data_IF_440946973559
#
_entry.id   IF_440946973559
#
_cell.length_a   1.000
_cell.length_b   1.000
_cell.length_c   1.000
_cell.angle_alpha   90.00
_cell.angle_beta   90.00
_cell.angle_gamma   90.00
#
_symmetry.space_group_name_H-M   'P 1'
#
loop_
_entity.id
_entity.type
_entity.pdbx_description
1 polymer ?
#
# COMPACT_ATOMS: atom_id res chain seq x y z
N UNK A 1 35.48 -28.52 20.77
CA UNK A 1 33.91 -29.53 19.74
C UNK A 1 33.31 -28.51 19.52
N UNK A 2 32.61 -28.64 18.16
CA UNK A 2 32.44 -28.05 17.17
C UNK A 2 31.27 -27.07 17.06
N UNK A 3 31.27 -26.02 17.03
CA UNK A 3 29.86 -25.01 16.83
C UNK A 3 29.71 -25.06 15.34
N UNK A 4 28.54 -25.72 15.17
CA UNK A 4 28.01 -25.60 13.62
C UNK A 4 26.87 -24.08 14.07
N UNK A 5 27.48 -22.77 12.65
CA UNK A 5 26.60 -21.80 12.43
C UNK A 5 25.43 -22.51 12.06
N UNK A 6 23.92 -22.07 12.21
CA UNK A 6 22.79 -22.02 11.89
C UNK A 6 22.37 -21.55 10.29
N UNK A 7 22.05 -22.41 9.28
CA UNK A 7 22.38 -22.00 7.88
C UNK A 7 20.99 -20.83 8.19
N UNK A 8 21.32 -19.72 7.25
CA UNK A 8 20.29 -18.80 6.89
C UNK A 8 19.89 -19.59 5.64
N UNK A 9 18.27 -19.12 6.02
CA UNK A 9 17.36 -19.13 5.06
C UNK A 9 17.41 -18.70 3.78
N UNK A 10 16.87 -19.84 2.71
CA UNK A 10 17.32 -19.80 1.34
C UNK A 10 16.18 -18.53 0.83
N UNK A 11 17.20 -17.82 -0.07
CA UNK A 11 16.67 -16.95 -0.68
C UNK A 11 16.14 -17.26 -1.90
N UNK A 12 14.60 -17.16 -2.28
CA UNK A 12 14.55 -17.72 -3.06
C UNK A 12 14.73 -16.59 -4.63
N UNK A 13 15.25 -17.31 -5.58
CA UNK A 13 15.66 -16.13 -6.68
C UNK A 13 14.45 -15.75 -7.24
N UNK A 14 14.05 -14.67 -6.81
CA UNK A 14 13.44 -13.34 -7.61
C UNK A 14 14.36 -12.21 -7.63
N UNK A 15 13.93 -11.63 -9.30
CA UNK A 15 15.17 -10.03 -9.02
C UNK A 15 15.54 -9.73 -7.75
N UNK A 16 16.35 -9.30 -7.29
CA UNK A 16 16.77 -8.96 -6.12
C UNK A 16 16.50 -7.24 -6.59
N UNK A 17 15.52 -6.90 -5.07
CA UNK A 17 15.52 -5.41 -5.02
C UNK A 17 16.52 -5.00 -4.66
N UNK A 18 16.91 -3.64 -4.74
CA UNK A 18 18.02 -2.96 -4.05
C UNK A 18 17.38 -1.94 -2.99
N UNK A 19 17.89 -1.67 -1.72
CA UNK A 19 17.22 -0.77 -0.88
C UNK A 19 18.68 0.36 -0.83
N UNK A 20 17.81 1.38 -1.09
CA UNK A 20 18.80 2.82 -1.13
C UNK A 20 18.05 3.34 0.10
N UNK A 21 18.72 4.89 0.84
CA UNK A 21 17.72 6.11 1.40
C UNK A 21 17.71 6.80 -0.16
N UNK A 22 17.02 8.05 -0.03
CA UNK A 22 16.81 9.38 -1.23
C UNK A 22 16.09 10.13 0.04
N UNK A 23 16.71 11.58 -0.36
CA UNK A 23 16.46 12.21 0.88
C UNK A 23 15.74 12.98 -0.52
N UNK A 24 14.10 13.27 0.74
CA UNK A 24 13.16 14.59 -0.01
C UNK A 24 12.60 15.60 0.99
N UNK A 25 12.76 16.55 0.32
CA UNK A 25 12.77 18.10 1.08
C UNK A 25 13.62 18.05 2.48
N UNK A 26 14.64 17.09 2.89
CA UNK A 26 15.56 17.26 3.43
C UNK A 26 15.31 15.93 4.85
N UNK A 27 14.33 14.85 4.26
CA UNK A 27 13.84 14.03 5.29
C UNK A 27 14.35 12.85 4.18
N UNK A 28 15.05 11.66 5.23
CA UNK A 28 16.13 10.62 4.79
C UNK A 28 14.20 9.45 4.36
N UNK A 29 14.13 9.30 3.14
CA UNK A 29 13.18 8.01 2.71
C UNK A 29 14.42 6.68 2.35
N UNK A 30 13.70 5.90 3.55
CA UNK A 30 14.05 4.39 2.91
C UNK A 30 13.39 3.95 1.61
N UNK A 31 13.79 3.33 0.64
CA UNK A 31 13.14 3.00 -0.54
C UNK A 31 13.88 1.57 -1.21
N UNK A 32 12.76 1.11 -1.94
CA UNK A 32 12.94 -0.51 -2.20
C UNK A 32 12.76 -0.21 -3.75
N UNK A 33 13.72 -0.59 -4.57
CA UNK A 33 13.80 -0.49 -5.94
C UNK A 33 13.66 -1.60 -7.04
N UNK A 34 13.29 -2.25 -7.96
CA UNK A 34 13.77 -2.97 -8.56
C UNK A 34 12.81 -3.01 -10.42
N UNK A 35 13.56 -3.86 -11.38
CA UNK A 35 13.07 -3.40 -12.88
C UNK A 35 13.66 -2.23 -13.64
N UNK A 36 13.52 -1.93 -14.41
CA UNK A 36 13.24 -1.23 -15.36
C UNK A 36 12.09 -0.93 -16.28
N UNK A 37 11.84 -0.01 -16.85
CA UNK A 37 11.08 0.44 -17.29
C UNK A 37 10.32 1.64 -17.37
N UNK A 38 8.39 1.65 -17.50
CA UNK A 38 8.01 2.99 -16.98
C UNK A 38 7.91 2.47 -15.47
N UNK A 39 7.78 4.27 -15.10
CA UNK A 39 8.32 3.98 -13.33
C UNK A 39 6.61 4.01 -12.69
N UNK A 40 6.91 3.16 -11.91
CA UNK A 40 5.66 2.31 -10.86
C UNK A 40 6.30 2.96 -9.63
N UNK A 41 5.10 3.23 -9.07
CA UNK A 41 5.30 4.29 -7.09
C UNK A 41 4.39 3.23 -6.48
N UNK A 42 4.69 2.53 -6.11
CA UNK A 42 4.05 1.32 -4.58
C UNK A 42 3.43 2.29 -3.67
N UNK A 43 2.61 2.26 -3.28
CA UNK A 43 1.96 3.05 -1.73
C UNK A 43 1.68 2.21 -0.92
N UNK A 44 2.44 1.37 0.42
CA UNK A 44 2.16 0.55 1.54
C UNK A 44 0.60 0.97 2.13
N UNK A 45 0.05 -0.26 2.44
CA UNK A 45 -0.59 0.14 3.83
C UNK A 45 0.17 0.38 5.19
N UNK A 46 -1.00 0.45 6.20
CA UNK A 46 -0.38 1.29 7.44
C UNK A 46 0.24 -0.15 8.08
N UNK A 47 0.14 -1.72 8.21
CA UNK A 47 0.51 -2.65 8.44
C UNK A 47 1.86 -3.17 7.67
N UNK A 48 2.86 -2.73 7.00
CA UNK A 48 3.38 -3.21 6.51
C UNK A 48 4.60 -2.53 7.10
N UNK A 49 5.17 -3.89 7.29
CA UNK A 49 6.71 -3.23 7.87
C UNK A 49 8.37 -3.49 7.51
N UNK A 50 8.08 -2.33 6.50
CA UNK A 50 8.90 -2.87 4.88
C UNK A 50 9.52 -4.06 3.96
N UNK A 51 8.75 -4.25 3.77
CA UNK A 51 8.79 -5.80 3.31
C UNK A 51 8.83 -5.69 1.56
N UNK A 52 9.52 -6.08 0.89
CA UNK A 52 9.20 -6.10 -0.91
C UNK A 52 8.28 -7.23 -1.02
N UNK A 53 7.00 -7.52 -1.33
CA UNK A 53 5.82 -8.00 -1.93
C UNK A 53 6.34 -8.96 -3.08
N UNK A 54 6.27 -10.23 -3.22
CA UNK A 54 6.12 -11.22 -4.43
C UNK A 54 5.50 -10.87 -5.68
N UNK A 55 4.35 -9.91 -5.77
CA UNK A 55 3.61 -9.36 -7.15
C UNK A 55 4.60 -8.36 -7.38
N UNK A 56 5.44 -7.23 -6.45
CA UNK A 56 6.44 -6.51 -7.04
C UNK A 56 7.29 -6.75 -7.79
N UNK A 57 7.67 -8.10 -7.46
CA UNK A 57 9.03 -8.79 -8.52
C UNK A 57 8.91 -8.89 -9.74
N UNK A 58 7.37 -9.66 -9.90
CA UNK A 58 6.75 -9.80 -11.38
C UNK A 58 6.16 -8.03 -11.78
N UNK A 59 6.14 -7.70 -11.14
CA UNK A 59 5.58 -6.06 -12.23
C UNK A 59 6.91 -5.71 -12.17
N UNK A 60 8.50 -6.12 -11.40
CA UNK A 60 9.75 -5.23 -12.33
C UNK A 60 9.99 -6.16 -13.31
N UNK A 61 9.53 -7.17 -13.99
CA UNK A 61 10.16 -7.53 -15.32
C UNK A 61 9.54 -6.52 -16.51
N UNK A 62 8.65 -5.43 -16.26
CA UNK A 62 7.99 -4.62 -17.16
C UNK A 62 8.41 -3.28 -16.59
N UNK A 63 8.33 -2.52 -15.42
CA UNK A 63 8.23 -1.72 -14.62
C UNK A 63 9.44 -1.40 -14.02
N UNK A 64 9.76 -0.08 -13.78
CA UNK A 64 10.62 0.51 -13.05
C UNK A 64 10.21 0.71 -11.54
N UNK A 65 10.19 -0.18 -10.49
CA UNK A 65 9.63 -0.03 -9.44
C UNK A 65 10.35 0.71 -8.20
N UNK A 66 9.25 1.81 -7.82
CA UNK A 66 9.57 2.32 -6.72
C UNK A 66 8.62 2.46 -5.06
N UNK A 67 9.14 1.53 -4.17
CA UNK A 67 8.49 1.63 -2.94
C UNK A 67 9.04 2.03 -2.02
N UNK A 68 8.95 3.24 -1.44
CA UNK A 68 9.50 3.70 -0.51
C UNK A 68 8.62 3.80 0.83
N UNK A 69 8.63 3.59 1.78
CA UNK A 69 8.43 3.46 3.49
C UNK A 69 8.31 5.20 3.54
N UNK A 70 6.96 5.02 3.49
CA UNK A 70 6.03 6.82 3.96
C UNK A 70 7.13 7.41 5.87
N UNK A 71 7.25 8.50 5.13
CA UNK A 71 7.75 9.24 6.35
C UNK A 71 7.15 9.04 7.27
N UNK A 72 7.83 8.97 8.63
CA UNK A 72 7.16 8.41 10.21
C UNK A 72 6.91 6.90 10.22
N UNK A 73 7.14 6.03 8.61
CA UNK A 73 6.62 4.56 9.12
C UNK A 73 8.44 3.70 8.83
N UNK A 74 8.08 2.30 9.21
CA UNK A 74 9.35 1.43 9.10
C UNK A 74 10.49 2.23 9.04
N UNK A 75 11.61 2.70 8.35
CA UNK A 75 12.81 2.91 7.98
C UNK A 75 12.72 4.43 7.66
N UNK A 76 11.97 5.20 7.55
CA UNK A 76 12.01 5.99 7.25
C UNK A 76 11.65 7.42 8.27
N UNK A 77 12.83 8.06 7.91
CA UNK A 77 12.57 9.47 9.19
C UNK A 77 10.96 10.16 9.14
N UNK A 78 10.61 10.38 10.09
CA UNK A 78 9.76 11.16 10.72
C UNK A 78 9.83 12.65 10.07
N UNK A 79 9.08 13.13 9.06
CA UNK A 79 9.02 14.34 8.48
C UNK A 79 7.93 15.66 9.75
N UNK A 80 8.35 17.02 9.73
CA UNK A 80 7.39 17.83 10.57
C UNK A 80 6.66 18.54 8.76
N UNK A 81 5.37 18.72 9.65
CA UNK A 81 4.47 18.79 8.72
C UNK A 81 3.80 17.93 8.14
N UNK A 82 3.96 17.24 8.13
CA UNK A 82 3.11 15.93 7.63
C UNK A 82 1.76 15.61 9.01
N UNK A 83 0.37 16.61 8.49
CA UNK A 83 -0.56 15.82 9.65
C UNK A 83 -1.50 15.56 9.61
N UNK A 84 -1.77 15.19 7.55
CA UNK A 84 -2.75 14.36 6.83
C UNK A 84 -2.07 13.70 5.71
N UNK A 85 -3.01 12.68 5.54
CA UNK A 85 -2.72 12.22 4.14
C UNK A 85 -2.42 13.38 2.91
N UNK A 86 -3.82 14.13 3.17
CA UNK A 86 -2.81 15.08 2.37
C UNK A 86 -1.75 15.87 2.05
N UNK A 87 -0.95 16.42 3.24
CA UNK A 87 -0.08 16.55 3.21
C UNK A 87 1.14 15.57 2.55
N UNK A 88 1.00 14.11 2.91
CA UNK A 88 1.88 13.38 2.45
C UNK A 88 1.52 13.08 0.97
N UNK A 89 0.33 13.52 0.54
CA UNK A 89 0.53 13.43 -1.47
C UNK A 89 1.16 14.07 -1.80
N UNK A 90 1.11 15.78 -0.74
CA UNK A 90 2.03 16.93 -1.70
C UNK A 90 4.03 16.21 -1.26
N UNK A 91 3.79 15.71 -0.57
CA UNK A 91 5.59 14.91 -0.25
C UNK A 91 5.98 13.88 -1.31
N UNK A 92 4.92 12.98 -1.97
CA UNK A 92 4.87 12.33 -2.92
C UNK A 92 5.19 13.10 -4.04
N UNK A 93 4.40 14.22 -4.31
CA UNK A 93 4.63 14.86 -5.84
C UNK A 93 6.21 15.55 -5.42
N UNK A 94 7.13 15.93 -4.32
CA UNK A 94 8.24 16.06 -4.27
C UNK A 94 9.07 14.92 -4.62
N UNK A 95 8.75 13.65 -4.29
CA UNK A 95 9.34 12.36 -4.05
C UNK A 95 9.48 12.23 -5.74
N UNK A 96 8.41 12.23 -6.70
CA UNK A 96 8.27 12.16 -7.81
C UNK A 96 9.42 13.13 -8.47
N UNK A 97 9.48 14.62 -8.13
CA UNK A 97 10.49 15.21 -8.52
C UNK A 97 11.66 14.93 -8.42
N UNK A 98 12.22 14.11 -6.95
CA UNK A 98 13.45 13.68 -6.84
C UNK A 98 13.95 12.80 -7.63
N UNK A 99 12.97 12.00 -7.80
CA UNK A 99 13.25 10.34 -8.89
C UNK A 99 13.22 11.23 -9.99
N UNK A 100 12.94 12.09 -10.35
CA UNK A 100 13.01 12.34 -12.07
C UNK A 100 11.79 12.02 -12.63
N UNK A 101 10.67 11.66 -11.90
CA UNK A 101 9.45 10.46 -13.02
C UNK A 101 8.56 12.06 -12.86
N UNK A 102 8.34 12.25 -14.12
CA UNK A 102 7.04 12.98 -14.76
C UNK A 102 5.74 12.66 -14.39
N UNK A 103 5.53 11.38 -14.72
CA UNK A 103 4.35 10.77 -14.56
C UNK A 103 4.66 9.03 -14.15
N UNK A 104 3.07 8.42 -13.51
CA UNK A 104 4.49 7.15 -12.49
C UNK A 104 2.65 6.74 -13.04
N UNK A 105 2.47 4.92 -13.09
CA UNK A 105 1.72 4.17 -13.10
C UNK A 105 1.52 4.19 -11.15
N UNK A 106 0.66 4.22 -10.46
CA UNK A 106 0.74 4.72 -9.26
C UNK A 106 -0.28 3.82 -8.52
N UNK A 107 -0.09 2.72 -7.55
CA UNK A 107 -0.15 1.79 -7.02
C UNK A 107 -0.57 1.57 -5.63
N UNK A 108 -1.33 2.19 -4.94
CA UNK A 108 -1.57 2.12 -3.46
C UNK A 108 -2.40 1.72 -2.75
N UNK A 109 -2.09 0.67 -1.74
CA UNK A 109 -2.94 -0.60 -0.68
C UNK A 109 -3.15 0.35 0.56
N UNK A 110 -4.46 0.07 0.92
CA UNK A 110 -5.24 0.49 2.24
C UNK A 110 -4.61 2.04 2.21
N UNK A 111 -4.25 2.67 3.11
CA UNK A 111 -3.47 3.81 3.72
C UNK A 111 -2.99 4.36 2.29
N UNK A 112 -1.90 3.38 1.83
CA UNK A 112 -1.58 4.04 0.13
C UNK A 112 -2.54 4.19 -0.86
N UNK A 113 -3.59 3.28 -0.82
CA UNK A 113 -4.56 3.57 -1.67
C UNK A 113 -5.34 5.08 -1.47
N UNK A 114 -5.41 5.28 -0.47
CA UNK A 114 -6.04 6.77 0.03
C UNK A 114 -4.94 8.13 -0.27
N UNK A 115 -3.74 7.82 0.14
CA UNK A 115 -2.34 9.16 -0.32
C UNK A 115 -2.62 8.20 -1.79
N UNK A 116 -2.29 7.89 -2.90
CA UNK A 116 -2.56 7.54 -3.92
C UNK A 116 -4.09 8.68 -4.99
N UNK A 117 -4.98 8.32 -4.10
CA UNK A 117 -6.09 8.84 -4.55
C UNK A 117 -6.20 10.29 -4.60
N UNK A 118 -5.29 10.42 -3.29
CA UNK A 118 -5.44 12.54 -2.61
C UNK A 118 -4.53 12.91 -3.91
N UNK A 119 -3.41 12.60 -4.23
CA UNK A 119 -2.65 13.11 -4.85
C UNK A 119 -2.87 12.76 -6.17
N UNK A 120 -3.48 11.89 -6.97
CA UNK A 120 -4.15 12.27 -8.27
C UNK A 120 -5.60 12.95 -8.25
N UNK A 121 -6.01 13.80 -6.91
CA UNK A 121 -6.79 14.59 -6.92
C UNK A 121 -6.21 15.94 -7.67
N UNK A 122 -4.64 15.78 -6.80
CA UNK A 122 -3.45 17.14 -6.49
C UNK A 122 -3.72 17.98 -7.77
N UNK A 123 -2.52 16.66 -8.23
CA UNK A 123 -1.92 16.82 -9.57
C UNK A 123 -1.96 15.41 -10.97
N UNK A 124 -3.44 15.60 -11.66
CA UNK A 124 -3.83 14.29 -12.11
C UNK A 124 -2.76 14.01 -13.19
N UNK A 125 -2.19 14.78 -13.56
CA UNK A 125 -0.92 14.80 -15.19
C UNK A 125 0.34 13.88 -14.72
N UNK A 126 0.34 13.41 -13.26
CA UNK A 126 1.52 13.02 -12.20
C UNK A 126 0.91 11.32 -12.14
N UNK A 127 0.29 10.81 -12.74
CA UNK A 127 -0.60 9.86 -13.12
C UNK A 127 -0.99 9.32 -14.35
N UNK A 128 0.02 8.32 -14.74
CA UNK A 128 -0.62 7.87 -16.05
C UNK A 128 -1.32 6.21 -15.65
N UNK A 129 -1.94 5.70 -14.61
CA UNK A 129 -3.06 4.57 -13.99
C UNK A 129 -2.90 4.36 -12.99
N UNK A 130 -4.01 4.19 -12.38
CA UNK A 130 -4.46 4.40 -10.83
C UNK A 130 -4.81 3.12 -10.17
N UNK A 131 -4.32 2.19 -9.33
CA UNK A 131 -4.72 1.03 -8.61
C UNK A 131 -5.15 1.27 -7.34
N UNK A 132 -5.95 1.28 -6.53
CA UNK A 132 -6.47 1.11 -5.50
C UNK A 132 -6.99 -0.14 -5.65
N UNK A 133 -5.83 -0.87 -4.66
CA UNK A 133 -5.94 -2.05 -3.39
C UNK A 133 -6.54 -1.62 -2.30
N UNK A 134 -7.78 -2.05 -2.42
CA UNK A 134 -8.40 -2.20 -0.44
C UNK A 134 -8.49 -0.80 0.48
N UNK A 135 -8.44 0.26 -0.43
CA UNK A 135 -8.30 1.45 -0.35
C UNK A 135 -8.89 1.94 0.58
N UNK A 136 -8.38 2.76 1.73
CA UNK A 136 -9.15 3.64 2.88
C UNK A 136 -9.08 4.74 1.62
N UNK A 137 -10.19 5.88 3.11
CA UNK A 137 -9.78 7.05 2.49
C UNK A 137 -11.50 7.40 2.15
N UNK A 138 -12.56 6.97 1.65
CA UNK A 138 -13.52 6.95 1.70
C UNK A 138 -14.60 6.52 2.77
N UNK A 139 -16.21 7.28 2.89
CA UNK A 139 -16.53 6.41 3.55
C UNK A 139 -18.01 5.84 3.50
N UNK A 140 -18.38 4.63 3.62
CA UNK A 140 -19.25 3.97 3.15
C UNK A 140 -20.32 3.66 4.69
N UNK A 141 -21.40 4.25 4.56
CA UNK A 141 -22.06 4.95 5.74
C UNK A 141 -23.22 3.43 6.10
N UNK A 142 -23.21 2.56 5.28
CA UNK A 142 -24.07 1.64 4.90
C UNK A 142 -23.49 -0.20 5.43
N UNK A 143 -21.44 0.18 5.35
CA UNK A 143 -20.91 -0.79 5.75
C UNK A 143 -20.27 -0.90 6.87
N UNK A 144 -20.80 -1.69 7.66
CA UNK A 144 -19.83 -1.78 9.10
C UNK A 144 -18.52 -2.33 8.87
N UNK A 145 -17.22 -1.19 9.90
CA UNK A 145 -16.02 -1.59 9.73
C UNK A 145 -15.36 -1.88 11.23
N UNK A 146 -14.49 -2.76 11.52
CA UNK A 146 -13.82 -2.74 12.80
C UNK A 146 -13.15 -1.57 12.90
N UNK A 147 -12.93 -0.70 14.17
CA UNK A 147 -11.78 0.06 14.59
C UNK A 147 -10.69 -0.36 15.15
N UNK A 148 -9.65 -0.57 13.49
CA UNK A 148 -8.34 -1.16 13.80
C UNK A 148 -7.34 -0.58 14.77
N UNK A 149 -7.84 0.52 15.44
CA UNK A 149 -6.71 0.75 16.23
C UNK A 149 -7.44 0.44 18.14
N UNK A 150 -8.33 -0.21 18.44
CA UNK A 150 -8.68 -0.78 19.36
C UNK A 150 -8.01 -2.40 19.24
N UNK A 151 -7.46 -3.18 18.46
CA UNK A 151 -7.69 -4.35 17.93
C UNK A 151 -6.18 -4.42 18.47
N UNK A 152 -5.06 -6.23 18.75
CA UNK A 152 -4.01 -5.87 18.81
C UNK A 152 -3.95 -6.75 18.19
N UNK A 153 -1.98 -6.85 17.96
CA UNK A 153 -1.81 -7.47 16.46
C UNK A 153 -2.42 -8.64 16.08
N UNK A 154 -2.80 -9.46 16.90
CA UNK A 154 -3.33 -10.49 16.60
C UNK A 154 -4.75 -10.63 15.97
N UNK A 155 -5.57 -9.77 16.74
CA UNK A 155 -6.44 -9.96 16.27
C UNK A 155 -7.06 -8.79 14.84
N UNK A 156 -5.97 -8.30 14.84
CA UNK A 156 -5.10 -7.38 13.71
C UNK A 156 -5.01 -8.52 12.24
N UNK A 157 -4.48 -9.05 12.21
CA UNK A 157 -3.93 -10.45 11.17
C UNK A 157 -5.46 -11.50 11.17
N UNK A 158 -6.00 -11.80 12.10
CA UNK A 158 -7.63 -12.41 11.93
C UNK A 158 -8.53 -11.55 10.87
N UNK A 159 -8.59 -10.27 11.14
CA UNK A 159 -9.23 -9.33 10.53
C UNK A 159 -8.45 -8.80 8.93
N UNK A 160 -7.59 -8.84 8.52
CA UNK A 160 -6.45 -8.53 7.58
C UNK A 160 -6.29 -9.89 6.71
N UNK A 161 -6.11 -10.70 6.75
CA UNK A 161 -6.24 -12.12 6.31
C UNK A 161 -7.33 -13.02 6.41
N UNK A 162 -7.56 -13.19 5.27
CA UNK A 162 -8.80 -14.85 4.69
C UNK A 162 -7.58 -16.02 4.79
N UNK A 163 -6.72 -16.67 3.90
CA UNK A 163 -5.69 -17.28 3.95
C UNK A 163 -5.62 -17.72 4.99
N UNK A 164 -5.93 -19.28 6.10
CA UNK A 164 -5.15 -19.39 6.86
C UNK A 164 -4.17 -19.64 7.47
N UNK A 165 -3.36 -19.92 6.42
CA UNK A 165 -1.83 -20.01 6.62
C UNK A 165 -1.16 -18.95 6.98
N UNK A 166 -1.51 -18.05 6.26
CA UNK A 166 -1.15 -16.57 6.21
C UNK A 166 -1.32 -15.51 7.59
N UNK A 167 -2.96 -15.89 8.11
CA UNK A 167 -3.13 -15.54 8.94
C UNK A 167 -2.57 -16.60 10.12
N UNK A 168 -2.13 -17.55 10.41
CA UNK A 168 -1.61 -18.20 11.28
C UNK A 168 0.43 -17.68 11.56
N UNK A 169 0.76 -17.76 9.79
CA UNK A 169 2.24 -16.60 9.91
C UNK A 169 1.97 -14.85 10.85
N UNK A 170 1.15 -14.40 10.22
CA UNK A 170 0.91 -13.07 11.09
C UNK A 170 0.85 -13.02 12.43
N UNK A 171 -0.26 -13.84 13.12
CA UNK A 171 -0.51 -13.97 14.48
C UNK A 171 0.50 -14.92 15.29
N UNK A 172 1.54 -15.51 14.80
CA UNK A 172 2.86 -15.67 15.07
C UNK A 172 4.05 -14.83 15.32
N UNK A 173 3.97 -13.98 13.92
CA UNK A 173 5.16 -12.97 14.10
C UNK A 173 4.42 -11.93 15.12
N UNK A 174 3.19 -11.66 15.33
CA UNK A 174 2.75 -10.65 16.45
C UNK A 174 2.83 -11.04 17.74
N UNK A 175 2.70 -12.60 18.27
CA UNK A 175 3.53 -13.02 19.44
C UNK A 175 4.82 -13.33 19.79
N UNK A 176 6.00 -13.11 18.86
CA UNK A 176 7.02 -13.09 18.52
C UNK A 176 7.66 -11.68 18.69
N UNK A 177 6.95 -10.42 19.12
CA UNK A 177 7.21 -9.62 18.26
C UNK A 177 7.63 -8.69 19.37
N UNK A 178 7.54 -9.79 21.22
CA UNK A 178 8.08 -9.03 22.21
C UNK A 178 9.80 -9.27 22.23
N UNK A 179 10.18 -10.80 21.76
CA UNK A 179 11.52 -11.15 21.10
C UNK A 179 12.16 -10.58 20.60
N UNK A 180 11.51 -9.46 19.47
CA UNK A 180 12.46 -8.81 18.32
C UNK A 180 11.63 -7.24 18.67
N UNK A 181 12.97 -6.42 19.42
CA UNK A 181 12.68 -5.05 19.74
C UNK A 181 13.08 -3.89 18.65
N UNK A 182 13.13 -4.75 17.28
CA UNK A 182 13.60 -3.96 16.28
C UNK A 182 12.26 -4.00 15.46
N UNK A 183 11.84 -4.77 15.11
CA UNK A 183 10.48 -5.40 14.66
C UNK A 183 9.11 -4.73 15.96
N UNK A 184 8.96 -4.73 16.95
CA UNK A 184 8.11 -3.88 17.63
C UNK A 184 8.36 -2.54 17.42
N UNK A 185 9.46 -2.03 17.75
CA UNK A 185 9.97 -0.55 17.36
C UNK A 185 9.03 -0.09 15.44
N UNK A 186 9.12 -0.91 14.68
CA UNK A 186 8.81 -0.41 13.42
C UNK A 186 7.53 -0.57 13.44
N UNK A 187 6.51 -2.00 14.34
CA UNK A 187 5.28 -1.63 14.55
C UNK A 187 4.86 -0.72 14.82
N UNK A 188 5.26 0.14 16.20
CA UNK A 188 4.93 1.28 16.95
C UNK A 188 4.85 2.36 15.80
N UNK A 189 6.22 2.25 15.00
CA UNK A 189 6.04 3.74 14.83
C UNK A 189 4.87 3.70 14.08
N UNK A 190 4.37 2.74 12.92
CA UNK A 190 3.32 2.54 11.75
C UNK A 190 2.15 2.48 12.39
N UNK A 191 1.84 2.34 13.84
CA UNK A 191 0.47 2.48 14.46
C UNK A 191 0.51 4.36 15.22
N UNK A 192 1.69 4.80 15.53
CA UNK A 192 1.22 6.10 15.85
C UNK A 192 1.22 6.48 14.71
N UNK A 193 2.28 6.78 13.46
CA UNK A 193 2.03 7.50 12.69
C UNK A 193 0.26 7.01 11.48
N UNK A 194 0.13 5.82 11.42
CA UNK A 194 -1.17 5.66 11.39
C UNK A 194 -2.82 6.28 11.87
N UNK A 195 -2.43 6.43 13.44
CA UNK A 195 -3.48 7.20 13.87
C UNK A 195 -2.89 8.41 14.22
N UNK A 196 -1.86 9.10 13.56
CA UNK A 196 -1.90 10.48 13.64
C UNK A 196 -2.44 11.18 12.02
N UNK A 197 -2.88 10.16 11.03
CA UNK A 197 -3.18 10.33 10.08
C UNK A 197 -4.64 10.19 9.86
N UNK A 198 -4.90 9.09 10.67
CA UNK A 198 -6.03 8.67 10.20
C UNK A 198 -7.32 8.09 11.35
N UNK A 199 -6.85 9.27 12.55
CA UNK A 199 -7.34 8.58 13.85
C UNK A 199 -9.06 9.29 13.92
N UNK A 200 -9.21 10.71 13.35
CA UNK A 200 -10.39 11.02 13.48
C UNK A 200 -9.76 12.33 12.05
N UNK A 201 -10.97 12.58 10.97
CA UNK A 201 -11.88 11.06 10.94
C UNK A 201 -11.47 9.74 10.75
N UNK A 202 -12.43 8.97 11.31
CA UNK A 202 -11.56 7.46 11.00
C UNK A 202 -11.20 6.88 9.82
N UNK A 203 -9.98 7.16 9.48
CA UNK A 203 -9.88 6.53 8.21
C UNK A 203 -10.46 6.97 6.34
N UNK A 204 -10.40 8.50 6.56
CA UNK A 204 -10.95 8.59 5.46
C UNK A 204 -11.27 10.42 5.46
N UNK A 205 -11.17 10.99 4.76
CA UNK A 205 -11.43 12.35 4.53
C UNK A 205 -12.66 12.52 3.84
N UNK A 206 -13.48 13.40 4.59
CA UNK A 206 -14.79 13.66 4.18
C UNK A 206 -15.07 14.68 2.74
N UNK A 207 -13.72 15.51 2.67
CA UNK A 207 -13.56 16.40 1.18
C UNK A 207 -13.14 15.49 0.21
N UNK A 208 -13.03 13.92 0.48
CA UNK A 208 -12.21 13.16 -0.64
C UNK A 208 -12.90 12.82 -2.05
N UNK A 209 -14.38 12.83 -1.36
CA UNK A 209 -15.82 12.38 -2.78
C UNK A 209 -15.70 13.12 -3.67
N UNK A 210 -15.79 14.76 -3.23
CA UNK A 210 -15.83 15.53 -3.78
C UNK A 210 -15.06 15.96 -4.76
N UNK A 211 -14.06 15.66 -4.52
CA UNK A 211 -12.42 16.31 -5.42
C UNK A 211 -12.20 14.95 -6.41
N UNK A 212 -12.79 13.61 -6.30
CA UNK A 212 -12.09 12.53 -6.74
C UNK A 212 -12.81 12.59 -8.69
N UNK A 213 -13.33 13.55 -9.12
CA UNK A 213 -13.82 13.89 -10.34
C UNK A 213 -12.78 14.39 -11.27
N UNK A 214 -11.47 14.75 -9.99
CA UNK A 214 -10.33 15.46 -10.76
C UNK A 214 -9.57 14.49 -11.20
N UNK A 215 -9.46 12.79 -11.04
CA UNK A 215 -8.82 11.95 -11.28
C UNK A 215 -8.91 11.60 -12.99
N UNK A 216 -8.39 11.87 -13.62
CA UNK A 216 -7.85 11.42 -15.34
C UNK A 216 -7.80 10.53 -15.58
N UNK A 217 -6.67 9.95 -14.76
CA UNK A 217 -5.96 8.78 -15.20
C UNK A 217 -7.48 7.26 -15.31
N UNK A 218 -7.01 6.55 -16.20
CA UNK A 218 -7.58 5.37 -15.85
C UNK A 218 -6.90 4.65 -14.71
N UNK A 219 -8.15 3.93 -13.95
CA UNK A 219 -8.51 4.00 -12.73
C UNK A 219 -8.72 2.43 -12.77
N UNK A 220 -8.23 1.45 -11.52
CA UNK A 220 -8.66 0.10 -11.18
C UNK A 220 -9.11 0.29 -9.76
N UNK A 221 -10.01 -0.21 -8.99
CA UNK A 221 -10.43 -0.86 -7.59
C UNK A 221 -10.11 -2.42 -7.56
N UNK A 222 -9.62 -2.41 -7.00
CA UNK A 222 -9.29 -3.60 -6.65
C UNK A 222 -9.09 -4.60 -5.32
N UNK A 223 -10.07 -5.68 -4.99
CA UNK A 223 -10.38 -5.71 -3.68
C UNK A 223 -10.64 -6.94 -3.52
N UNK A 224 -10.52 -7.72 -2.35
CA UNK A 224 -10.61 -8.73 -1.62
C UNK A 224 -11.84 -9.64 -1.45
N UNK A 225 -12.70 -10.27 -1.85
CA UNK A 225 -13.93 -10.55 -1.92
C UNK A 225 -14.39 -10.61 -0.24
N UNK A 226 -13.23 -11.06 0.58
CA UNK A 226 -13.69 -11.80 2.12
C UNK A 226 -12.53 -10.82 3.00
N UNK A 227 -12.35 -9.84 2.69
CA UNK A 227 -11.65 -8.17 3.31
C UNK A 227 -13.03 -8.42 4.29
N UNK A 228 -12.28 -8.43 5.51
CA UNK A 228 -12.98 -8.35 7.30
C UNK A 228 -12.69 -7.00 7.51
N UNK A 229 -11.23 -5.94 7.41
CA UNK A 229 -11.34 -4.90 7.92
C UNK A 229 -11.66 -3.97 7.16
N UNK A 230 -11.74 -3.77 5.86
CA UNK A 230 -12.62 -2.79 4.98
C UNK A 230 -13.49 -3.97 4.06
N UNK A 231 -14.65 -4.22 4.08
CA UNK A 231 -15.42 -5.37 3.52
C UNK A 231 -15.87 -4.60 2.51
N UNK A 232 -15.96 -5.54 1.63
CA UNK A 232 -16.03 -5.38 -0.30
C UNK A 232 -16.67 -4.27 -0.81
N UNK A 233 -17.97 -4.47 0.08
CA UNK A 233 -19.20 -2.88 0.33
C UNK A 233 -18.31 -1.77 -0.29
N UNK A 234 -16.60 -1.37 0.81
CA UNK A 234 -16.01 -0.19 -0.29
C UNK A 234 -15.74 0.21 -1.09
N UNK A 235 -15.05 -0.81 -1.95
CA UNK A 235 -15.07 -1.25 -3.80
C UNK A 235 -16.63 -0.79 -4.70
N UNK A 236 -17.55 -1.12 -3.60
CA UNK A 236 -18.82 -0.43 -4.46
C UNK A 236 -18.87 0.72 -4.18
N UNK A 237 -18.65 1.84 -3.15
CA UNK A 237 -18.74 2.78 -2.67
C UNK A 237 -17.79 3.61 -3.39
N UNK A 238 -16.43 3.30 -3.56
CA UNK A 238 -15.52 3.59 -4.73
C UNK A 238 -16.10 3.52 -5.78
N UNK A 239 -16.47 2.73 -6.36
CA UNK A 239 -17.29 2.67 -7.81
C UNK A 239 -18.06 3.63 -7.95
N UNK A 240 -19.39 3.82 -7.33
CA UNK A 240 -19.92 4.68 -7.22
C UNK A 240 -19.25 6.33 -7.13
N UNK A 241 -18.50 6.68 -6.61
CA UNK A 241 -17.92 8.15 -6.59
C UNK A 241 -16.94 7.91 -7.75
N UNK A 242 -16.84 6.77 -8.31
CA UNK A 242 -15.78 6.61 -9.67
C UNK A 242 -16.16 6.05 -10.50
N UNK A 243 -17.56 6.11 -11.07
CA UNK A 243 -17.66 5.56 -12.61
C UNK A 243 -17.46 5.30 -13.24
N UNK A 244 -15.96 5.97 -13.88
CA UNK A 244 -14.96 5.14 -15.11
C UNK A 244 -14.05 4.05 -14.52
N UNK A 245 -14.25 4.51 -13.17
CA UNK A 245 -13.24 2.88 -12.65
C UNK A 245 -13.44 1.75 -12.54
N UNK A 246 -12.47 0.84 -12.62
CA UNK A 246 -13.06 -1.02 -13.67
C UNK A 246 -12.85 -1.16 -11.99
N UNK A 247 -13.57 -2.05 -11.83
CA UNK A 247 -13.68 -2.67 -10.51
C UNK A 247 -13.39 -4.41 -10.58
N UNK A 248 -12.58 -4.59 -10.12
CA UNK A 248 -12.15 -5.91 -9.96
C UNK A 248 -12.25 -6.79 -8.35
N UNK A 249 -12.98 -7.88 -8.09
CA UNK A 249 -12.60 -8.31 -6.54
C UNK A 249 -12.03 -9.88 -7.15
N UNK A 250 -11.19 -10.06 -5.96
CA UNK A 250 -10.11 -11.51 -5.85
C UNK A 250 -11.09 -12.11 -4.62
N UNK A 251 -11.40 -13.19 -5.40
CA UNK A 251 -11.87 -14.23 -4.21
C UNK A 251 -10.95 -15.12 -3.60
N UNK A 252 -11.72 -15.70 -2.49
CA UNK A 252 -10.59 -16.22 -1.05
C UNK A 252 -9.53 -15.45 -1.32
N UNK A 253 -9.70 -14.14 -1.00
CA UNK A 253 -8.52 -12.82 -0.21
C UNK A 253 -9.19 -11.69 0.57
N UNK A 254 -8.43 -11.97 1.85
CA UNK A 254 -8.94 -11.03 2.31
C UNK A 254 -8.44 -9.25 2.33
N UNK A 255 -7.95 -9.00 3.02
CA UNK A 255 -7.18 -7.04 2.82
C UNK A 255 -6.52 -6.90 1.88
N UNK A 256 -5.36 -7.73 1.76
CA UNK A 256 -4.13 -7.81 1.20
C UNK A 256 -4.15 -8.86 -0.36
N UNK A 257 -4.79 -8.71 -1.49
CA UNK A 257 -4.94 -9.68 -2.33
C UNK A 257 -3.47 -9.69 -2.99
N UNK A 258 -2.54 -8.82 -2.87
CA UNK A 258 -1.44 -8.83 -3.62
C UNK A 258 -0.63 -9.47 -3.05
N UNK A 259 -0.77 -9.80 -1.67
CA UNK A 259 -0.36 -11.04 -0.95
C UNK A 259 -0.62 -12.42 -1.05
N UNK A 260 -2.38 -12.40 -0.71
CA UNK A 260 -3.43 -13.66 -0.44
C UNK A 260 -3.30 -14.38 -1.47
N UNK A 261 -3.62 -13.82 -2.75
CA UNK A 261 -3.67 -14.33 -4.06
C UNK A 261 -3.13 -13.40 -5.51
N UNK A 262 -1.64 -13.32 -4.93
CA UNK A 262 -0.65 -12.66 -6.10
C UNK A 262 -1.15 -13.48 -7.45
N UNK A 263 -1.21 -14.41 -7.93
CA UNK A 263 -1.39 -14.75 -9.01
C UNK A 263 -2.27 -14.37 -10.12
N UNK A 264 -3.92 -14.49 -9.03
CA UNK A 264 -4.82 -13.71 -9.31
C UNK A 264 -5.12 -11.77 -9.93
N UNK A 265 -4.53 -11.69 -8.94
CA UNK A 265 -4.39 -10.58 -8.44
C UNK A 265 -3.41 -9.45 -9.60
N UNK A 266 -2.09 -10.16 -9.89
CA UNK A 266 -0.67 -10.03 -10.82
C UNK A 266 -2.01 -10.11 -12.63
N UNK A 267 -2.86 -10.88 -12.70
CA UNK A 267 -3.29 -10.98 -13.83
C UNK A 267 -4.76 -9.78 -14.21
N UNK A 268 -5.51 -9.63 -13.24
CA UNK A 268 -6.07 -8.37 -13.20
C UNK A 268 -5.15 -7.05 -13.58
N UNK A 269 -4.02 -6.92 -12.81
CA UNK A 269 -3.40 -5.74 -13.02
C UNK A 269 -2.21 -6.13 -14.20
N UNK A 270 -1.92 -6.90 -14.85
CA UNK A 270 -1.08 -6.75 -16.07
C UNK A 270 -2.26 -6.74 -17.79
N UNK A 271 -3.36 -7.63 -17.00
CA UNK A 271 -4.01 -6.93 -18.00
C UNK A 271 -4.64 -5.02 -18.16
N UNK A 272 -4.76 -4.78 -16.69
CA UNK A 272 -5.39 -3.23 -16.62
C UNK A 272 -4.13 -2.33 -17.39
N UNK A 273 -2.22 -2.73 -16.51
CA UNK A 273 -1.44 -2.22 -17.49
C UNK A 273 -0.65 -1.92 -18.46
N UNK A 274 -1.24 -3.70 -19.02
CA UNK A 274 -1.07 -4.05 -20.44
C UNK A 274 -1.94 -2.81 -21.76
N UNK A 275 -3.07 -2.38 -21.49
CA UNK A 275 -3.83 -1.69 -22.48
C UNK A 275 -3.21 -0.30 -22.64
N UNK A 276 -2.77 -0.33 -23.98
CA UNK A 276 -2.34 0.82 -24.55
C UNK A 276 -3.20 2.33 -23.70
N UNK A 277 -2.36 3.23 -23.17
CA UNK A 277 -3.13 4.80 -22.92
C UNK A 277 -3.41 5.04 -24.41
N UNK A 278 -4.99 5.28 -24.08
CA UNK A 278 -5.62 6.20 -25.42
C UNK A 278 -5.31 7.09 -25.28
N UNK A 279 -5.34 8.03 -26.90
CA UNK A 279 -4.97 8.82 -27.77
C UNK A 279 -5.45 10.15 -26.80
#
# INVERSE_FOLDING_TARGET
>A
MSERPLSTATASQGAAHEERDITVRGTRIRMLTAGSGDPLLYLHGSGDLGMWLPALTELAKTHRIYRPDHPGFSGSDDKDGIDSVHDLAFFYLDLLDEIGSREVVLVGSSLGGWIAADLATIEPRRVSRLVLADACGVRADDVPTPDMFVHNPVELAELVYHDHDLTAAAVRRARDMDGDPELFERYLRNQIATAHLGWNPYMHDPKLPSRLHRITAPTLILWGAEDRLLPAGYARRWGELMPKAETAIIDDSGHLPLIERPAAALDVLRTFLGRGTRP
#
